data_IF_975112314466
#
_entry.id   IF_975112314466
#
_cell.length_a   1.000
_cell.length_b   1.000
_cell.length_c   1.000
_cell.angle_alpha   90.00
_cell.angle_beta   90.00
_cell.angle_gamma   90.00
#
_symmetry.space_group_name_H-M   'P 1'
#
loop_
_entity.id
_entity.type
_entity.pdbx_description
1 polymer ?
#
# COMPACT_ATOMS: atom_id res chain seq x y z
N UNK A 1 -16.72 -36.57 -14.61
CA UNK A 1 -17.18 -35.96 -15.94
C UNK A 1 -16.27 -34.17 -15.39
N UNK A 2 -14.90 -34.19 -15.67
CA UNK A 2 -14.60 -32.47 -15.29
C UNK A 2 -15.16 -31.57 -16.22
N UNK A 3 -15.78 -31.02 -15.68
CA UNK A 3 -16.60 -29.85 -16.37
C UNK A 3 -15.32 -28.85 -16.90
N UNK A 4 -15.17 -28.31 -18.09
CA UNK A 4 -13.61 -27.82 -18.81
C UNK A 4 -13.92 -26.63 -18.12
N UNK A 5 -12.78 -25.80 -17.52
CA UNK A 5 -12.89 -23.96 -16.39
C UNK A 5 -13.75 -23.58 -17.55
N UNK A 6 -14.43 -22.46 -17.26
CA UNK A 6 -15.02 -21.63 -18.22
C UNK A 6 -13.89 -20.98 -18.73
N UNK A 7 -14.24 -21.15 -20.33
CA UNK A 7 -13.01 -20.08 -20.90
C UNK A 7 -13.33 -18.91 -20.64
N UNK A 8 -12.76 -17.70 -20.44
CA UNK A 8 -13.33 -16.26 -20.40
C UNK A 8 -13.14 -15.84 -22.05
N UNK A 9 -14.27 -14.93 -22.01
CA UNK A 9 -14.35 -14.46 -23.78
C UNK A 9 -12.58 -13.70 -24.20
N UNK A 10 -12.74 -14.21 -25.41
CA UNK A 10 -11.52 -13.90 -25.85
C UNK A 10 -11.03 -11.70 -25.67
N UNK A 11 -12.31 -11.31 -25.75
CA UNK A 11 -12.49 -10.04 -25.26
C UNK A 11 -11.84 -9.72 -23.97
N UNK A 12 -11.38 -10.27 -23.02
CA UNK A 12 -11.19 -10.30 -21.53
C UNK A 12 -10.29 -11.41 -21.22
N UNK A 13 -9.51 -11.84 -22.09
CA UNK A 13 -8.48 -12.22 -22.03
C UNK A 13 -7.50 -10.98 -22.42
N UNK A 14 -6.53 -11.51 -21.14
CA UNK A 14 -5.47 -9.89 -20.50
C UNK A 14 -3.94 -10.35 -21.99
N UNK A 15 -3.31 -8.84 -22.34
CA UNK A 15 -2.56 -9.65 -23.36
C UNK A 15 -1.12 -8.73 -22.80
N UNK A 16 0.14 -9.31 -22.81
CA UNK A 16 1.20 -8.84 -21.80
C UNK A 16 1.65 -7.58 -23.09
N UNK A 17 1.37 -7.31 -23.92
CA UNK A 17 2.19 -5.98 -24.32
C UNK A 17 0.91 -4.89 -25.03
N UNK A 18 1.15 -3.50 -25.02
CA UNK A 18 0.03 -2.99 -25.09
C UNK A 18 -0.39 -2.70 -27.13
N UNK A 19 1.08 -3.34 -27.74
CA UNK A 19 1.37 -3.18 -29.22
C UNK A 19 0.09 -4.52 -29.60
N UNK A 20 -0.40 -5.20 -28.94
CA UNK A 20 -1.54 -6.20 -29.39
C UNK A 20 -2.67 -5.96 -29.05
N UNK A 21 -2.61 -4.69 -28.42
CA UNK A 21 -4.47 -3.84 -28.48
C UNK A 21 -4.26 -2.94 -29.53
N UNK A 22 -5.71 -2.82 -30.74
CA UNK A 22 -5.71 -1.27 -31.25
C UNK A 22 -5.13 0.19 -30.88
N UNK A 23 -5.06 0.59 -31.42
CA UNK A 23 -4.00 1.85 -31.17
C UNK A 23 -4.59 3.06 -30.72
N UNK A 24 -6.23 3.17 -31.04
CA UNK A 24 -7.10 3.82 -30.79
C UNK A 24 -8.09 3.61 -29.65
N UNK A 25 -7.46 2.76 -28.67
CA UNK A 25 -8.42 2.50 -27.49
C UNK A 25 -8.18 4.05 -26.64
N UNK A 26 -8.83 4.33 -25.53
CA UNK A 26 -9.30 5.28 -24.62
C UNK A 26 -8.74 4.73 -23.59
N UNK A 27 -7.40 5.60 -22.86
CA UNK A 27 -7.22 5.04 -21.15
C UNK A 27 -7.95 6.05 -20.99
N UNK A 28 -9.08 5.75 -19.62
CA UNK A 28 -9.58 6.58 -18.78
C UNK A 28 -9.53 7.08 -17.73
N UNK A 29 -8.16 6.89 -17.64
CA UNK A 29 -6.94 7.39 -16.52
C UNK A 29 -6.64 8.78 -16.61
N UNK A 30 -6.58 9.27 -15.28
CA UNK A 30 -5.31 10.96 -15.26
C UNK A 30 -3.88 10.55 -15.18
N UNK A 31 -3.81 9.81 -14.48
CA UNK A 31 -2.25 9.05 -14.48
C UNK A 31 -1.80 8.32 -15.72
N UNK A 32 -0.76 8.03 -16.27
CA UNK A 32 -0.44 7.13 -17.16
C UNK A 32 -0.71 5.85 -17.47
N UNK A 33 -0.87 5.44 -18.43
CA UNK A 33 -0.95 3.74 -18.24
C UNK A 33 -0.10 3.13 -17.39
N UNK A 34 -0.56 2.45 -16.16
CA UNK A 34 0.56 1.68 -15.71
C UNK A 34 1.17 0.63 -16.62
N UNK A 35 2.76 -0.07 -15.98
CA UNK A 35 3.47 -0.88 -16.66
C UNK A 35 2.72 -2.52 -15.91
N UNK A 36 3.38 -3.88 -16.96
CA UNK A 36 3.01 -4.64 -15.97
C UNK A 36 3.62 -5.01 -15.22
N UNK A 37 3.43 -5.69 -13.91
CA UNK A 37 4.22 -5.42 -12.77
C UNK A 37 4.33 -4.36 -12.07
N UNK A 38 3.53 -3.08 -12.51
CA UNK A 38 3.43 -2.01 -11.47
C UNK A 38 2.50 -2.49 -10.62
N UNK A 39 2.55 -1.87 -9.07
CA UNK A 39 1.70 -1.53 -8.53
C UNK A 39 0.45 -0.77 -8.69
N UNK A 40 -0.20 -0.71 -8.30
CA UNK A 40 -1.82 0.30 -8.82
C UNK A 40 -2.63 -0.04 -7.40
N UNK A 41 -3.82 1.00 -6.86
CA UNK A 41 -4.17 1.01 -5.95
C UNK A 41 -5.71 1.07 -6.68
N UNK A 42 -6.56 -0.15 -6.57
CA UNK A 42 -8.14 -0.04 -7.04
C UNK A 42 -9.26 0.35 -6.17
N UNK A 43 -9.59 1.99 -6.28
CA UNK A 43 -9.92 2.15 -5.73
C UNK A 43 -11.96 1.79 -5.50
N UNK A 44 -12.22 1.36 -6.63
CA UNK A 44 -13.29 0.69 -6.64
C UNK A 44 -14.01 -0.66 -5.89
N UNK A 45 -15.03 -1.02 -5.04
CA UNK A 45 -15.47 -2.08 -4.27
C UNK A 45 -13.92 -2.34 -3.15
N UNK A 46 -13.36 -1.35 -2.83
CA UNK A 46 -12.43 -2.08 -1.80
C UNK A 46 -11.56 -3.09 -2.00
N UNK A 47 -11.13 -2.96 -3.18
CA UNK A 47 -9.97 -3.82 -3.88
C UNK A 47 -8.36 -3.42 -3.57
N UNK A 48 -8.28 -2.16 -3.09
CA UNK A 48 -7.00 -1.80 -2.72
C UNK A 48 -5.98 -2.02 -3.35
N UNK A 49 -4.85 -2.18 -2.92
CA UNK A 49 -3.22 -2.64 -3.78
C UNK A 49 -3.47 -4.10 -4.23
N UNK A 50 -3.17 -3.81 -5.57
CA UNK A 50 -3.00 -4.40 -6.66
C UNK A 50 -2.04 -4.38 -7.28
N UNK A 51 -1.28 -5.74 -8.34
CA UNK A 51 -0.08 -5.68 -9.07
C UNK A 51 -1.21 -5.80 -10.72
N UNK A 52 -0.42 -5.20 -11.55
CA UNK A 52 -0.92 -5.32 -13.14
C UNK A 52 -0.16 -6.89 -13.35
N UNK A 53 -1.08 -7.44 -14.10
CA UNK A 53 -0.55 -8.52 -14.92
C UNK A 53 -0.66 -8.49 -16.43
N UNK A 54 -1.69 -7.91 -16.98
CA UNK A 54 -2.20 -7.93 -18.36
C UNK A 54 -2.95 -6.24 -18.93
N UNK A 55 -2.98 -6.29 -20.15
CA UNK A 55 -3.90 -5.34 -21.02
C UNK A 55 -5.31 -6.24 -21.43
N UNK A 56 -6.24 -5.24 -21.34
CA UNK A 56 -7.44 -5.98 -22.19
C UNK A 56 -8.16 -4.75 -22.38
N UNK A 57 -8.98 -5.26 -23.35
CA UNK A 57 -9.58 -4.05 -24.15
C UNK A 57 -11.13 -4.05 -24.08
N UNK A 58 -12.01 -3.28 -23.43
CA UNK A 58 -13.70 -3.15 -23.86
C UNK A 58 -14.39 -2.51 -24.40
N UNK A 59 -15.04 -1.88 -24.96
CA UNK A 59 -16.23 -0.98 -25.46
C UNK A 59 -15.07 0.26 -26.06
N UNK A 60 -14.17 0.21 -26.68
CA UNK A 60 -13.11 1.01 -27.14
C UNK A 60 -12.41 2.05 -25.89
N UNK A 61 -12.47 1.30 -24.63
CA UNK A 61 -11.25 1.37 -23.79
C UNK A 61 -10.57 0.40 -23.29
N UNK A 62 -9.48 0.92 -22.82
CA UNK A 62 -8.24 -0.21 -22.38
C UNK A 62 -8.44 0.26 -20.97
N UNK A 63 -7.93 -0.82 -20.54
CA UNK A 63 -8.04 -1.47 -19.00
C UNK A 63 -6.88 -2.47 -18.77
N UNK A 64 -6.56 -2.86 -17.17
CA UNK A 64 -5.87 -3.63 -17.09
C UNK A 64 -6.73 -4.92 -16.32
N UNK A 65 -6.11 -6.17 -16.14
CA UNK A 65 -5.69 -6.84 -15.40
C UNK A 65 -5.45 -6.78 -14.28
N UNK A 66 -5.61 -6.45 -12.87
CA UNK A 66 -4.59 -6.74 -11.51
C UNK A 66 -4.97 -7.85 -10.60
N UNK A 67 -3.86 -8.46 -9.95
CA UNK A 67 -4.36 -9.12 -8.79
C UNK A 67 -4.18 -8.46 -7.64
N UNK A 68 -5.45 -8.21 -6.88
CA UNK A 68 -5.37 -7.23 -5.80
C UNK A 68 -4.39 -8.62 -4.70
N UNK A 69 -3.43 -7.50 -4.03
CA UNK A 69 -2.69 -7.88 -2.40
C UNK A 69 -3.88 -9.20 -1.59
N UNK A 70 -5.12 -8.21 -1.39
CA UNK A 70 -6.32 -8.79 -0.63
C UNK A 70 -7.41 -9.06 -1.04
N UNK A 71 -7.64 -10.30 -1.48
CA UNK A 71 -9.71 -10.15 -2.23
C UNK A 71 -10.58 -9.92 -0.98
N UNK A 72 -11.48 -9.16 -1.46
CA UNK A 72 -12.61 -8.80 -0.24
C UNK A 72 -13.60 -10.25 -0.55
N UNK A 73 -13.64 -10.08 0.70
CA UNK A 73 -14.95 -11.70 0.95
C UNK A 73 -16.18 -11.43 0.33
N UNK A 74 -16.72 -10.72 -0.14
CA UNK A 74 -17.93 -10.61 -0.91
C UNK A 74 -17.78 -10.96 -2.47
N UNK A 75 -16.34 -10.67 -2.92
CA UNK A 75 -15.22 -11.23 -3.97
C UNK A 75 -15.65 -12.87 -4.44
N UNK A 76 -14.66 -13.50 -3.02
CA UNK A 76 -14.59 -14.84 -2.98
C UNK A 76 -15.82 -15.16 -3.21
N UNK A 77 -16.83 -14.60 -2.61
CA UNK A 77 -18.05 -15.77 -2.61
C UNK A 77 -19.00 -15.50 -4.14
N UNK A 78 -19.01 -14.20 -4.55
CA UNK A 78 -19.45 -14.03 -6.54
C UNK A 78 -19.12 -14.82 -6.85
N UNK A 79 -17.45 -14.95 -7.06
CA UNK A 79 -16.57 -15.41 -7.96
C UNK A 79 -15.50 -16.38 -7.66
N UNK A 80 -15.99 -17.53 -7.05
CA UNK A 80 -15.15 -18.77 -6.86
C UNK A 80 -14.05 -19.19 -7.73
N UNK A 81 -12.57 -18.69 -7.04
CA UNK A 81 -11.66 -19.28 -8.08
C UNK A 81 -11.09 -18.39 -9.15
N UNK A 82 -11.77 -17.40 -8.71
CA UNK A 82 -11.17 -16.04 -9.48
C UNK A 82 -10.21 -15.11 -8.91
N UNK A 83 -9.07 -14.87 -9.13
CA UNK A 83 -8.05 -13.92 -8.57
C UNK A 83 -7.47 -12.52 -9.22
N UNK A 84 -8.04 -12.82 -10.66
CA UNK A 84 -7.66 -11.14 -11.19
C UNK A 84 -8.75 -10.57 -11.10
N UNK A 85 -8.89 -9.12 -11.29
CA UNK A 85 -10.01 -8.33 -11.93
C UNK A 85 -9.29 -7.10 -12.66
N UNK A 86 -10.55 -7.21 -13.55
CA UNK A 86 -10.55 -5.78 -14.62
C UNK A 86 -10.78 -4.75 -14.04
N UNK A 87 -9.55 -4.01 -13.98
CA UNK A 87 -9.90 -2.19 -14.12
C UNK A 87 -9.44 -1.22 -15.14
N UNK A 88 -10.18 -0.31 -15.24
CA UNK A 88 -10.23 0.58 -16.12
C UNK A 88 -9.58 2.15 -15.45
N UNK A 89 -8.43 2.89 -16.20
CA UNK A 89 -8.00 3.87 -15.83
C UNK A 89 -8.25 4.98 -14.80
N UNK A 90 -9.83 5.23 -14.53
CA UNK A 90 -10.64 5.77 -14.09
C UNK A 90 -10.98 4.64 -12.10
N UNK A 91 -10.76 4.27 -12.30
CA UNK A 91 -11.16 3.51 -11.04
C UNK A 91 -9.90 2.38 -10.32
N UNK A 92 -8.88 3.25 -11.09
CA UNK A 92 -7.22 3.60 -10.58
C UNK A 92 -6.87 4.36 -9.60
N UNK A 93 -6.32 4.36 -8.72
CA UNK A 93 -5.13 5.80 -8.30
C UNK A 93 -4.03 5.69 -8.01
N UNK A 94 -3.38 6.35 -7.98
CA UNK A 94 -1.88 6.44 -7.81
C UNK A 94 -1.78 5.39 -6.40
N UNK A 95 -0.83 4.53 -6.49
CA UNK A 95 -0.42 3.90 -5.42
C UNK A 95 0.23 4.89 -4.36
N UNK A 96 0.02 4.71 -3.43
CA UNK A 96 1.23 5.50 -2.60
C UNK A 96 2.30 5.02 -2.80
N UNK A 97 3.42 5.58 -3.37
CA UNK A 97 4.76 5.50 -2.98
C UNK A 97 4.80 6.09 -1.85
N UNK A 98 5.03 4.76 -0.51
CA UNK A 98 5.55 5.69 0.35
C UNK A 98 6.87 6.12 -0.38
N UNK A 99 7.77 6.87 1.05
CA UNK A 99 6.18 7.35 2.24
C UNK A 99 5.45 8.36 2.07
N UNK A 100 4.05 8.45 2.03
CA UNK A 100 3.03 9.43 2.49
C UNK A 100 4.26 10.02 3.66
N UNK A 101 4.29 11.37 3.11
CA UNK A 101 5.25 12.27 4.15
C UNK A 101 3.91 12.73 4.88
N UNK A 102 4.02 12.17 6.18
CA UNK A 102 3.11 12.23 7.22
C UNK A 102 2.85 13.43 7.60
N UNK A 103 1.99 14.27 7.83
CA UNK A 103 1.60 15.86 8.33
C UNK A 103 3.01 15.83 9.55
N UNK A 104 3.82 16.59 9.97
CA UNK A 104 4.21 16.82 11.20
C UNK A 104 3.26 16.69 12.52
N UNK A 105 2.27 17.12 12.72
CA UNK A 105 1.11 16.72 14.05
C UNK A 105 0.79 15.09 13.66
N UNK A 106 0.89 14.00 12.80
CA UNK A 106 1.08 13.15 13.12
C UNK A 106 2.08 11.91 14.01
N UNK A 107 3.55 13.12 13.06
CA UNK A 107 4.18 12.22 13.84
C UNK A 107 4.90 12.47 15.06
N UNK A 108 4.22 13.96 15.12
CA UNK A 108 4.55 14.59 16.83
C UNK A 108 3.68 13.60 17.36
N UNK A 109 2.35 13.11 17.25
CA UNK A 109 0.96 12.47 17.81
C UNK A 109 2.33 10.71 18.21
N UNK A 110 2.83 10.02 16.84
CA UNK A 110 3.79 8.98 17.20
C UNK A 110 4.79 9.26 17.96
N UNK A 111 5.46 10.26 17.89
CA UNK A 111 6.68 10.34 19.15
C UNK A 111 6.17 10.36 20.42
N UNK A 112 4.98 11.14 20.69
CA UNK A 112 4.48 11.01 22.29
C UNK A 112 3.89 9.80 22.60
N UNK A 113 3.26 8.83 21.91
CA UNK A 113 2.86 7.59 21.73
C UNK A 113 3.72 6.69 22.07
N UNK A 114 5.09 6.97 21.37
CA UNK A 114 6.64 5.58 21.60
C UNK A 114 6.87 6.66 22.62
N UNK A 115 7.19 7.56 22.92
CA UNK A 115 7.64 8.42 24.39
C UNK A 115 6.79 7.77 25.70
N UNK A 116 5.53 7.35 25.67
CA UNK A 116 4.40 7.02 26.20
C UNK A 116 5.12 5.62 26.45
N UNK A 117 5.04 4.73 25.92
CA UNK A 117 5.32 3.34 25.70
C UNK A 117 6.81 3.26 26.45
N UNK A 118 7.74 3.94 26.01
CA UNK A 118 9.07 4.20 26.82
C UNK A 118 8.82 4.09 28.40
N UNK A 119 8.39 5.31 28.57
CA UNK A 119 7.81 5.47 30.04
C UNK A 119 7.21 4.39 30.61
N UNK A 120 6.28 3.60 30.49
CA UNK A 120 5.72 2.56 31.21
C UNK A 120 6.62 1.28 31.12
N UNK A 121 7.44 0.89 29.92
CA UNK A 121 8.19 -0.19 29.87
C UNK A 121 9.73 0.17 31.18
N UNK A 122 9.71 1.51 31.50
CA UNK A 122 11.03 1.78 32.78
C UNK A 122 9.77 1.61 33.50
N UNK A 123 8.65 1.80 34.10
CA UNK A 123 8.27 1.39 35.11
C UNK A 123 7.94 -0.08 35.33
N UNK A 124 7.81 -0.78 34.38
CA UNK A 124 7.53 -2.53 34.61
C UNK A 124 9.00 -3.06 35.02
N UNK A 125 10.03 -2.21 34.18
CA UNK A 125 11.61 -2.57 34.81
C UNK A 125 11.71 -1.94 35.99
N UNK A 126 11.60 -0.79 36.48
CA UNK A 126 11.94 -0.76 38.09
C UNK A 126 11.33 -1.45 38.66
N UNK A 127 10.24 -2.00 38.39
CA UNK A 127 9.07 -3.15 39.12
C UNK A 127 10.01 -4.66 38.84
N UNK A 128 9.96 -5.19 38.29
CA UNK A 128 10.67 -6.20 38.01
C UNK A 128 12.03 -6.37 38.04
N UNK A 129 13.14 -5.46 38.22
CA UNK A 129 14.42 -5.34 37.92
C UNK A 129 14.88 -4.36 39.03
N UNK A 130 14.31 -4.01 40.56
CA UNK A 130 14.52 -2.99 41.24
C UNK A 130 15.93 -2.56 41.46
N UNK A 131 17.17 -3.99 41.53
CA UNK A 131 18.35 -3.62 42.21
C UNK A 131 19.57 -3.92 40.74
N UNK A 132 18.93 -3.84 39.94
CA UNK A 132 19.57 -4.51 38.94
C UNK A 132 19.52 -3.39 37.06
N UNK A 133 20.74 -2.75 37.68
CA UNK A 133 20.32 -0.78 36.35
C UNK A 133 20.38 -1.68 35.00
N UNK A 134 21.14 -2.91 34.85
CA UNK A 134 21.95 -3.32 33.37
C UNK A 134 20.63 -3.76 32.71
N UNK A 135 20.27 -5.24 33.25
CA UNK A 135 18.49 -6.05 32.85
C UNK A 135 17.40 -4.44 32.93
N UNK A 136 17.08 -3.37 33.85
CA UNK A 136 16.94 -2.60 33.58
C UNK A 136 16.56 -1.65 31.84
N UNK A 137 17.98 -1.70 31.82
CA UNK A 137 18.46 -0.55 30.55
C UNK A 137 17.95 -1.70 29.64
N UNK A 138 18.54 -2.58 29.79
CA UNK A 138 18.30 -4.06 28.55
C UNK A 138 16.64 -4.64 28.03
N UNK A 139 15.96 -4.24 28.88
CA UNK A 139 14.38 -4.36 28.58
C UNK A 139 13.89 -3.24 28.41
N UNK A 140 14.67 -2.06 28.15
CA UNK A 140 13.66 -0.88 27.82
C UNK A 140 14.28 -0.84 26.43
N UNK A 141 15.15 -1.49 25.90
CA UNK A 141 16.18 -0.99 25.16
C UNK A 141 15.20 -1.08 24.00
N UNK A 142 14.31 -1.77 23.28
CA UNK A 142 13.37 -2.01 22.40
C UNK A 142 12.82 -0.68 22.24
N UNK A 143 11.90 -0.44 23.62
CA UNK A 143 11.08 1.08 23.24
C UNK A 143 11.75 2.35 23.00
N UNK A 144 13.04 2.19 23.49
CA UNK A 144 13.92 3.16 23.30
C UNK A 144 14.58 3.44 21.95
N UNK A 145 14.63 2.36 21.38
CA UNK A 145 15.34 2.66 20.25
C UNK A 145 14.17 2.92 19.08
N UNK A 146 12.97 2.71 19.33
CA UNK A 146 11.74 3.12 18.50
C UNK A 146 11.04 4.44 19.21
N UNK A 147 11.48 5.11 20.06
CA UNK A 147 10.98 6.34 20.36
C UNK A 147 12.36 7.04 19.60
N UNK A 148 13.64 6.74 19.59
CA UNK A 148 14.44 7.80 18.93
C UNK A 148 14.30 7.58 17.07
N UNK A 149 13.67 6.71 16.69
CA UNK A 149 13.34 6.59 15.45
C UNK A 149 12.46 7.64 15.43
N UNK A 150 11.51 7.55 15.94
CA UNK A 150 10.12 8.32 15.97
C UNK A 150 11.21 10.08 15.86
N UNK A 151 11.74 10.01 17.00
CA UNK A 151 12.33 11.78 17.27
C UNK A 151 13.05 11.86 15.94
N UNK A 152 13.67 11.42 15.63
CA UNK A 152 14.58 11.39 14.13
C UNK A 152 13.23 11.78 12.90
N UNK A 153 12.43 11.12 12.86
CA UNK A 153 11.34 11.66 11.49
C UNK A 153 10.44 12.52 11.77
N UNK A 154 10.85 12.58 13.20
CA UNK A 154 9.31 14.42 13.49
C UNK A 154 10.55 15.43 13.28
N UNK A 155 11.86 15.23 13.59
CA UNK A 155 13.37 15.99 13.53
C UNK A 155 13.01 16.64 12.12
N UNK A 156 13.28 15.79 10.58
CA UNK A 156 13.43 15.29 9.40
C UNK A 156 11.92 16.52 8.95
N UNK A 157 11.15 16.00 9.55
CA UNK A 157 9.83 16.29 9.01
C UNK A 157 10.06 17.92 9.58
N UNK A 158 10.28 18.56 10.86
CA UNK A 158 10.40 19.90 11.23
C UNK A 158 11.44 20.68 10.25
N UNK A 159 12.29 19.78 9.81
CA UNK A 159 13.40 20.70 9.20
C UNK A 159 13.35 20.53 7.51
N UNK A 160 12.40 19.71 7.19
CA UNK A 160 11.43 20.26 5.90
C UNK A 160 10.41 21.26 5.80
N UNK A 161 9.74 21.46 7.44
CA UNK A 161 8.75 22.55 7.17
C UNK A 161 9.51 24.01 7.08
N UNK A 162 10.74 23.92 8.10
CA UNK A 162 11.36 25.25 7.83
C UNK A 162 12.47 25.43 6.81
N UNK A 163 12.54 24.63 5.48
CA UNK A 163 13.01 24.67 4.71
C UNK A 163 12.12 26.20 3.88
N UNK A 164 13.00 27.16 3.12
CA UNK A 164 12.48 28.13 2.43
C UNK A 164 11.58 27.21 1.36
N UNK A 165 11.01 27.96 0.44
CA UNK A 165 10.71 27.06 -0.52
C UNK A 165 11.51 27.33 -1.66
N UNK A 166 12.38 26.49 -2.48
CA UNK A 166 12.90 26.31 -3.96
C UNK A 166 12.46 27.57 -5.05
N UNK A 167 12.87 28.98 -4.96
CA UNK A 167 12.32 30.14 -6.19
C UNK A 167 12.42 29.64 -7.05
#
# INVERSE_FOLDING_TARGET
MSQPAPQMPEKFAGVLTRAELPADLIWSGKQPLPAIGERVYIRMNDFGPAVVNYYFHADGFLGVLCTPEVLPDWFKLQSPGVTKVHAFGVELGDFPTLPVELPLSVLEAGEAVQKRHLNDKQREAKREYPNDPELRKAHCAEARAAWERACARTDEARAREAAPPAG
#
